data_IF_549594778263
#
_entry.id   IF_549594778263
#
_cell.length_a   1.000
_cell.length_b   1.000
_cell.length_c   1.000
_cell.angle_alpha   90.00
_cell.angle_beta   90.00
_cell.angle_gamma   90.00
#
_symmetry.space_group_name_H-M   'P 1'
#
loop_
_entity.id
_entity.type
_entity.pdbx_description
1 polymer ?
#
# COMPACT_ATOMS: atom_id res chain seq x y z
N UNK A 1 -16.50 -26.06 15.67
CA UNK A 1 -15.95 -24.94 15.89
C UNK A 1 -14.25 -25.07 15.82
N UNK A 2 -13.77 -24.13 15.21
CA UNK A 2 -12.40 -24.60 15.04
C UNK A 2 -11.92 -23.12 16.33
N UNK A 3 -10.42 -24.35 16.67
CA UNK A 3 -9.96 -22.97 17.91
C UNK A 3 -8.88 -21.85 17.45
N UNK A 4 -8.76 -20.97 18.16
CA UNK A 4 -7.84 -19.93 17.79
C UNK A 4 -6.33 -19.93 18.01
N UNK A 5 -5.39 -19.47 17.54
CA UNK A 5 -3.90 -19.33 17.83
C UNK A 5 -3.81 -17.77 18.33
N UNK A 6 -3.06 -18.11 19.39
CA UNK A 6 -2.85 -15.90 20.18
C UNK A 6 -1.57 -16.34 20.15
N UNK A 7 -0.66 -15.68 19.86
CA UNK A 7 0.50 -15.32 19.83
C UNK A 7 0.57 -13.77 20.44
N UNK A 8 0.92 -13.41 21.91
CA UNK A 8 1.33 -12.38 22.48
C UNK A 8 2.45 -12.52 23.35
N UNK A 9 3.08 -10.84 23.49
CA UNK A 9 3.95 -10.64 24.46
C UNK A 9 3.95 -9.58 25.47
N UNK A 10 4.73 -9.79 26.60
CA UNK A 10 4.21 -8.86 27.87
C UNK A 10 4.47 -7.76 27.66
N UNK A 11 3.78 -7.24 28.38
CA UNK A 11 3.89 -5.19 28.59
C UNK A 11 4.88 -4.83 29.32
N UNK A 12 5.28 -3.82 28.98
CA UNK A 12 7.09 -3.40 30.13
C UNK A 12 5.50 -1.98 30.37
N UNK A 13 5.69 -1.72 31.94
CA UNK A 13 5.91 -0.71 32.49
C UNK A 13 6.42 -0.01 32.76
N UNK A 14 8.11 -0.18 33.08
CA UNK A 14 9.11 0.61 33.83
C UNK A 14 10.11 0.85 31.96
N UNK A 15 9.75 0.21 31.08
CA UNK A 15 10.46 0.55 29.64
C UNK A 15 9.57 0.01 28.22
N UNK A 16 10.32 -0.61 27.65
CA UNK A 16 8.95 -1.06 26.07
C UNK A 16 8.94 -2.49 26.48
N UNK A 17 7.62 -2.65 25.63
CA UNK A 17 6.74 -3.79 25.29
C UNK A 17 7.87 -4.83 24.81
N UNK A 18 7.36 -6.15 25.07
CA UNK A 18 7.95 -6.68 24.51
C UNK A 18 7.62 -7.17 22.74
N UNK A 19 8.71 -7.36 21.88
CA UNK A 19 8.71 -7.56 20.43
C UNK A 19 7.97 -8.95 19.74
N UNK A 20 7.69 -8.95 18.55
CA UNK A 20 7.27 -10.31 18.61
C UNK A 20 7.87 -10.34 16.52
N UNK A 21 9.16 -10.88 16.50
CA UNK A 21 9.90 -10.50 15.23
C UNK A 21 9.54 -12.64 14.60
N UNK A 22 9.00 -12.15 13.22
CA UNK A 22 8.84 -13.81 12.27
C UNK A 22 9.74 -13.37 11.15
N UNK A 23 11.23 -14.34 10.94
CA UNK A 23 11.09 -14.29 9.66
C UNK A 23 11.75 -15.53 9.58
N UNK A 24 11.38 -15.76 7.73
CA UNK A 24 11.74 -16.40 6.96
C UNK A 24 13.42 -17.31 6.65
N UNK A 25 13.50 -18.29 6.99
CA UNK A 25 14.91 -19.00 6.57
C UNK A 25 15.80 -18.38 5.66
N UNK A 26 17.54 -17.83 5.74
CA UNK A 26 17.84 -17.87 4.49
C UNK A 26 18.43 -18.80 3.72
N UNK A 27 19.36 -18.77 2.81
CA UNK A 27 19.57 -19.40 1.81
C UNK A 27 21.00 -18.95 1.89
N UNK A 28 22.51 -19.97 1.51
CA UNK A 28 23.65 -19.70 1.09
C UNK A 28 23.68 -20.70 -0.08
N UNK A 29 22.72 -21.66 -0.59
CA UNK A 29 23.15 -22.27 -1.82
C UNK A 29 22.90 -21.46 -3.31
N UNK A 30 24.15 -21.84 -3.67
CA UNK A 30 23.59 -20.95 -5.37
C UNK A 30 22.72 -21.01 -6.22
N UNK A 31 21.90 -20.39 -6.69
CA UNK A 31 20.63 -20.43 -7.48
C UNK A 31 19.87 -21.12 -6.71
N UNK A 32 19.23 -20.60 -5.15
CA UNK A 32 18.35 -20.92 -4.39
C UNK A 32 17.86 -19.74 -3.59
N UNK A 33 16.32 -20.19 -3.99
CA UNK A 33 15.80 -18.66 -2.96
C UNK A 33 15.86 -19.03 -1.60
N UNK A 34 15.68 -18.09 -0.66
CA UNK A 34 15.38 -18.00 0.72
C UNK A 34 14.30 -18.17 1.04
N UNK A 35 13.56 -18.96 2.29
CA UNK A 35 12.23 -18.88 1.98
C UNK A 35 11.35 -17.86 2.30
N UNK A 36 10.11 -18.31 1.88
CA UNK A 36 8.97 -17.55 1.84
C UNK A 36 7.86 -17.28 3.28
N UNK A 37 7.58 -16.48 3.33
CA UNK A 37 6.87 -15.76 4.61
C UNK A 37 5.25 -15.49 3.80
N UNK A 38 4.39 -16.19 4.27
CA UNK A 38 3.00 -16.31 3.40
C UNK A 38 1.61 -15.63 4.49
N UNK A 39 1.29 -14.58 5.19
CA UNK A 39 -0.10 -14.50 5.69
C UNK A 39 -1.04 -14.50 4.97
N UNK A 40 -1.90 -15.60 5.05
CA UNK A 40 -3.41 -15.61 4.33
C UNK A 40 -4.82 -15.90 5.26
N UNK A 41 -5.53 -14.93 5.39
CA UNK A 41 -6.57 -15.11 6.04
C UNK A 41 -7.62 -16.56 5.08
N UNK A 42 -8.05 -16.90 6.65
CA UNK A 42 -9.27 -18.20 6.16
C UNK A 42 -10.35 -17.91 4.52
N UNK A 43 -10.90 -19.05 3.78
CA UNK A 43 -11.52 -19.06 3.48
C UNK A 43 -13.10 -19.34 3.85
N UNK A 44 -14.12 -18.57 3.18
CA UNK A 44 -15.34 -19.15 3.71
C UNK A 44 -16.05 -20.21 1.82
N UNK A 45 -16.48 -21.10 2.27
CA UNK A 45 -16.85 -21.95 1.92
C UNK A 45 -18.41 -22.78 1.70
N UNK A 46 -19.36 -21.78 2.40
CA UNK A 46 -20.31 -22.23 2.46
C UNK A 46 -21.36 -22.06 1.21
N UNK A 47 -22.32 -22.21 1.37
CA UNK A 47 -22.83 -22.20 -0.07
C UNK A 47 -24.20 -21.14 -0.18
N UNK A 48 -24.13 -20.63 1.20
CA UNK A 48 -25.02 -19.08 1.13
C UNK A 48 -24.70 -17.70 2.31
N UNK A 49 -23.81 -16.94 1.83
CA UNK A 49 -23.39 -15.83 2.95
C UNK A 49 -22.31 -15.84 3.01
N UNK A 50 -21.49 -16.84 2.91
CA UNK A 50 -20.18 -17.03 3.60
C UNK A 50 -19.28 -15.70 2.97
N UNK A 51 -18.55 -15.46 4.12
CA UNK A 51 -17.43 -14.59 3.75
C UNK A 51 -16.15 -15.00 3.82
N UNK A 52 -15.11 -14.57 3.30
CA UNK A 52 -13.37 -14.70 3.76
C UNK A 52 -13.36 -13.74 4.71
N UNK A 53 -11.95 -14.56 5.65
CA UNK A 53 -11.74 -13.96 6.60
C UNK A 53 -10.86 -12.42 6.53
N UNK A 54 -10.55 -11.69 7.55
CA UNK A 54 -9.51 -10.16 6.90
C UNK A 54 -8.43 -10.32 7.43
N UNK A 55 -7.41 -9.45 6.87
CA UNK A 55 -5.87 -9.51 7.05
C UNK A 55 -5.88 -8.15 7.68
N UNK A 56 -5.50 -7.91 8.95
CA UNK A 56 -5.65 -6.41 9.24
C UNK A 56 -3.87 -6.24 9.95
N UNK A 57 -3.39 -5.19 9.28
CA UNK A 57 -1.98 -4.66 9.75
C UNK A 57 -2.10 -3.50 10.23
N UNK A 58 -2.17 -3.06 11.39
CA UNK A 58 -1.97 -1.36 12.11
C UNK A 58 -0.88 -1.09 12.94
N UNK A 59 -0.59 0.23 13.23
CA UNK A 59 0.19 0.53 13.97
C UNK A 59 0.07 0.66 15.75
N UNK A 60 0.61 0.82 16.42
CA UNK A 60 0.13 0.84 17.97
C UNK A 60 -0.07 1.93 18.05
N UNK A 61 -1.18 2.18 19.05
CA UNK A 61 -1.74 3.94 19.69
C UNK A 61 -0.43 4.30 20.20
N UNK A 62 -0.30 5.38 20.39
CA UNK A 62 1.09 6.14 21.07
C UNK A 62 -0.28 7.60 21.78
N UNK A 63 0.84 8.05 22.85
CA UNK A 63 -0.29 9.43 23.54
C UNK A 63 0.54 10.18 22.72
N UNK A 64 1.71 10.14 22.04
CA UNK A 64 2.34 11.34 21.60
C UNK A 64 2.39 10.93 20.39
N UNK A 65 3.36 9.83 19.94
CA UNK A 65 3.23 9.52 18.16
C UNK A 65 2.77 7.97 18.01
N UNK A 66 2.25 7.40 17.32
CA UNK A 66 1.36 6.53 16.55
C UNK A 66 2.15 5.72 15.96
N UNK A 67 2.70 4.39 16.38
CA UNK A 67 3.52 3.48 15.66
C UNK A 67 3.64 3.55 13.93
N UNK A 68 4.76 3.59 13.30
CA UNK A 68 4.45 3.66 11.69
C UNK A 68 4.37 1.79 11.41
N UNK A 69 4.01 2.02 10.03
CA UNK A 69 4.04 0.85 9.25
C UNK A 69 4.45 1.10 8.03
N UNK A 70 5.33 0.07 7.42
CA UNK A 70 6.28 -0.17 6.91
C UNK A 70 6.51 -1.35 5.70
N UNK A 71 6.14 -0.85 4.90
CA UNK A 71 6.37 -2.50 3.70
C UNK A 71 6.81 -1.76 2.60
N UNK A 72 8.44 -2.48 2.23
CA UNK A 72 9.26 -2.34 1.09
C UNK A 72 9.58 -3.65 0.62
N UNK A 73 10.12 -3.57 -0.49
CA UNK A 73 10.69 -5.35 -1.40
C UNK A 73 11.65 -5.00 -1.19
N UNK A 74 12.21 -6.33 -1.18
CA UNK A 74 14.32 -6.44 -1.21
C UNK A 74 14.90 -6.28 -2.30
N UNK A 75 15.62 -5.85 -1.67
CA UNK A 75 17.13 -4.56 -2.31
C UNK A 75 17.93 -6.35 -3.27
N UNK A 76 17.59 -5.97 -4.17
CA UNK A 76 18.67 -6.56 -5.11
C UNK A 76 20.28 -6.32 -5.53
N UNK A 77 21.28 -7.21 -4.73
CA UNK A 77 23.16 -6.45 -4.75
C UNK A 77 23.62 -6.47 -6.13
N UNK A 78 23.22 -7.41 -7.20
CA UNK A 78 23.27 -7.33 -8.51
C UNK A 78 22.96 -7.12 -9.93
N UNK A 79 21.62 -7.15 -9.09
CA UNK A 79 20.63 -7.67 -10.25
C UNK A 79 18.75 -6.62 -9.99
N UNK A 80 17.98 -6.90 -10.46
CA UNK A 80 16.48 -6.18 -9.95
C UNK A 80 16.61 -6.13 -8.84
N UNK A 81 15.95 -5.11 -7.92
CA UNK A 81 14.94 -5.32 -7.14
C UNK A 81 13.79 -6.02 -7.21
N UNK A 82 13.29 -6.33 -5.74
CA UNK A 82 12.11 -7.35 -5.70
C UNK A 82 10.64 -6.16 -6.20
N UNK A 83 9.45 -7.01 -7.02
CA UNK A 83 8.10 -6.22 -7.16
C UNK A 83 7.18 -5.55 -6.06
N UNK A 84 6.44 -5.02 -5.95
CA UNK A 84 5.05 -4.97 -5.23
C UNK A 84 4.27 -4.54 -6.04
N UNK A 85 3.39 -5.54 -5.49
CA UNK A 85 2.14 -5.41 -6.17
C UNK A 85 0.96 -4.87 -4.75
N UNK A 86 -0.07 -3.90 -4.80
CA UNK A 86 -1.13 -3.83 -4.15
C UNK A 86 -2.16 -4.12 -5.20
N UNK A 87 -3.34 -4.83 -5.20
CA UNK A 87 -4.57 -5.17 -5.99
C UNK A 87 -5.85 -5.89 -4.90
N UNK A 88 -7.15 -5.17 -5.73
CA UNK A 88 -8.11 -6.07 -5.26
C UNK A 88 -8.29 -7.12 -6.28
N UNK A 89 -8.91 -8.22 -5.73
CA UNK A 89 -9.04 -9.77 -6.69
C UNK A 89 -10.44 -9.25 -7.75
N UNK A 90 -10.52 -10.00 -8.40
CA UNK A 90 -11.37 -10.18 -10.08
C UNK A 90 -12.50 -10.35 -8.92
N UNK A 91 -14.19 -10.14 -9.62
CA UNK A 91 -15.34 -10.58 -8.90
C UNK A 91 -15.29 -11.67 -9.75
N UNK A 92 -16.33 -12.37 -8.96
CA UNK A 92 -16.91 -13.68 -9.35
C UNK A 92 -17.93 -13.30 -10.88
N UNK A 93 -18.72 -14.34 -11.13
CA UNK A 93 -19.11 -14.07 -12.51
C UNK A 93 -20.39 -12.88 -12.21
N UNK A 94 -21.05 -12.67 -11.52
CA UNK A 94 -21.92 -11.30 -10.81
C UNK A 94 -21.87 -10.47 -9.94
N UNK A 95 -20.89 -9.36 -9.52
CA UNK A 95 -20.63 -8.86 -8.17
C UNK A 95 -19.73 -7.98 -9.02
N UNK A 96 -19.09 -6.74 -7.71
CA UNK A 96 -18.21 -6.02 -8.17
C UNK A 96 -16.92 -6.07 -7.67
N UNK A 97 -15.51 -5.85 -7.75
CA UNK A 97 -14.69 -5.79 -7.61
C UNK A 97 -14.51 -5.32 -6.20
N UNK A 98 -13.56 -5.32 -5.29
CA UNK A 98 -13.31 -4.45 -4.02
C UNK A 98 -12.89 -3.10 -4.28
N UNK A 99 -12.79 -2.04 -3.84
CA UNK A 99 -12.39 -0.88 -3.59
C UNK A 99 -11.14 -0.83 -3.19
N UNK A 100 -10.42 -0.05 -3.83
CA UNK A 100 -9.16 0.26 -2.97
C UNK A 100 -9.18 1.81 -2.59
N UNK A 101 -8.64 2.17 -0.88
CA UNK A 101 -8.54 3.98 -0.68
C UNK A 101 -7.27 3.70 -0.23
N UNK A 102 -6.86 4.97 -0.70
CA UNK A 102 -5.27 6.21 -0.06
C UNK A 102 -5.74 7.08 -0.21
N UNK A 103 -5.69 6.74 1.77
CA UNK A 103 -5.57 8.33 2.32
C UNK A 103 -5.36 8.71 3.29
N UNK A 104 -4.81 9.72 4.06
CA UNK A 104 -4.18 10.33 5.37
C UNK A 104 -5.29 10.58 6.48
N UNK A 105 -4.94 10.42 7.45
CA UNK A 105 -5.53 10.97 8.60
C UNK A 105 -6.42 11.98 8.81
N UNK A 106 -7.34 12.57 9.30
CA UNK A 106 -7.83 13.49 9.63
C UNK A 106 -7.54 14.15 11.09
N UNK A 107 -7.29 15.70 10.97
CA UNK A 107 -6.72 16.33 12.29
C UNK A 107 -8.00 17.49 12.88
N UNK A 108 -7.87 17.75 14.20
CA UNK A 108 -8.75 19.01 14.40
C UNK A 108 -7.80 20.00 14.60
N UNK A 109 -6.37 20.41 14.61
CA UNK A 109 -5.57 21.32 15.02
C UNK A 109 -4.06 20.63 14.06
N UNK A 110 -3.91 21.74 13.67
CA UNK A 110 -2.67 21.22 12.62
C UNK A 110 -2.46 20.97 11.44
N UNK A 111 -1.53 20.23 11.27
CA UNK A 111 -2.05 19.92 9.30
C UNK A 111 -1.55 18.30 9.08
N UNK A 112 -2.59 18.04 8.29
CA UNK A 112 -2.89 16.70 8.08
C UNK A 112 -1.51 16.59 6.81
N UNK A 113 -1.61 14.84 6.77
CA UNK A 113 -0.39 13.93 6.50
C UNK A 113 -0.37 14.32 5.04
N UNK A 114 0.42 14.11 4.26
CA UNK A 114 0.76 14.10 2.66
C UNK A 114 0.55 12.63 2.06
N UNK A 115 0.11 12.73 0.75
CA UNK A 115 0.67 11.49 -0.06
C UNK A 115 1.11 12.15 -1.15
N UNK A 116 3.08 11.37 -1.48
CA UNK A 116 3.33 11.57 -2.77
C UNK A 116 3.65 10.11 -2.88
N UNK A 117 3.04 10.17 -4.61
CA UNK A 117 3.42 9.36 -5.72
C UNK A 117 4.58 9.41 -6.81
N UNK A 118 5.86 9.15 -6.69
CA UNK A 118 6.80 9.03 -7.48
C UNK A 118 8.01 8.09 -7.82
N UNK A 119 8.11 7.77 -8.55
CA UNK A 119 9.67 6.72 -9.43
C UNK A 119 10.94 7.60 -8.81
N UNK A 120 11.66 6.91 -8.84
CA UNK A 120 13.36 6.94 -8.35
C UNK A 120 13.88 7.56 -8.92
N UNK A 121 14.89 7.89 -9.15
CA UNK A 121 16.34 8.69 -10.13
C UNK A 121 16.68 7.95 -10.69
N UNK A 122 17.34 7.96 -12.38
CA UNK A 122 17.75 7.23 -13.06
C UNK A 122 19.20 7.52 -13.58
N UNK A 123 20.45 7.27 -13.58
CA UNK A 123 21.43 7.74 -14.39
C UNK A 123 21.29 7.55 -15.76
N UNK A 124 20.29 6.74 -15.82
CA UNK A 124 19.66 6.06 -17.47
C UNK A 124 18.52 6.99 -17.67
N UNK A 125 17.35 5.48 -17.70
CA UNK A 125 15.72 6.48 -18.18
C UNK A 125 15.32 5.83 -16.55
N UNK A 126 14.26 6.86 -16.47
CA UNK A 126 13.69 6.88 -15.23
C UNK A 126 12.13 5.93 -15.22
N UNK A 127 11.87 5.26 -14.72
CA UNK A 127 10.70 4.64 -14.94
C UNK A 127 9.30 5.71 -14.77
N UNK A 128 8.19 5.37 -15.87
CA UNK A 128 6.70 6.42 -15.62
C UNK A 128 5.84 5.92 -14.29
N UNK A 129 5.00 6.70 -14.36
CA UNK A 129 3.71 6.53 -13.37
C UNK A 129 2.75 7.04 -14.50
N UNK A 130 1.75 5.70 -14.16
CA UNK A 130 0.35 5.95 -15.14
C UNK A 130 -0.90 5.81 -14.26
N UNK A 131 -1.51 6.62 -14.83
CA UNK A 131 -3.36 6.19 -14.06
C UNK A 131 -3.79 6.60 -15.34
N UNK A 132 -5.08 5.45 -15.33
CA UNK A 132 -5.95 5.24 -16.41
C UNK A 132 -7.04 4.54 -15.86
N UNK A 133 -8.42 4.34 -16.49
CA UNK A 133 -9.39 3.79 -16.05
C UNK A 133 -9.74 2.68 -16.75
N UNK A 134 -10.15 1.24 -16.35
CA UNK A 134 -10.52 0.74 -17.34
C UNK A 134 -11.40 0.54 -18.62
N UNK A 135 -11.22 -0.31 -19.43
CA UNK A 135 -12.00 -0.18 -20.49
C UNK A 135 -13.58 -0.85 -19.79
N UNK A 136 -14.31 -0.53 -20.45
CA UNK A 136 -16.02 -0.89 -20.47
C UNK A 136 -16.50 -1.40 -21.67
N UNK A 137 -17.14 -2.42 -22.23
CA UNK A 137 -17.68 -2.91 -23.22
C UNK A 137 -19.08 -3.11 -23.17
N UNK A 138 -20.19 -2.56 -22.35
CA UNK A 138 -21.31 -3.05 -21.81
C UNK A 138 -22.26 -1.52 -21.35
N UNK A 139 -21.09 -0.29 -20.91
CA UNK A 139 -21.53 0.67 -20.26
C UNK A 139 -20.53 1.96 -20.29
N UNK A 140 -20.74 3.02 -19.53
CA UNK A 140 -19.70 3.76 -19.52
C UNK A 140 -18.36 3.40 -18.31
N UNK A 141 -17.46 4.03 -19.18
CA UNK A 141 -15.93 4.02 -18.46
C UNK A 141 -16.14 5.46 -17.55
N UNK A 142 -15.49 4.57 -16.15
CA UNK A 142 -15.38 5.74 -14.94
C UNK A 142 -14.10 6.68 -15.17
N UNK A 143 -14.24 7.41 -14.60
CA UNK A 143 -13.44 9.26 -14.54
C UNK A 143 -12.18 9.34 -14.50
N UNK A 144 -11.56 9.93 -14.71
CA UNK A 144 -10.50 10.46 -13.75
C UNK A 144 -10.90 11.92 -13.36
N UNK A 145 -10.74 12.30 -11.72
CA UNK A 145 -10.81 13.54 -11.61
C UNK A 145 -9.78 13.96 -10.59
N UNK A 146 -9.34 15.10 -10.76
CA UNK A 146 -8.39 15.83 -10.04
C UNK A 146 -8.75 17.06 -9.29
N UNK A 147 -9.07 17.27 -7.58
CA UNK A 147 -10.06 18.43 -7.35
C UNK A 147 -8.86 18.74 -5.99
N UNK A 148 -8.71 19.71 -5.90
CA UNK A 148 -8.16 20.61 -4.80
C UNK A 148 -9.46 20.87 -3.77
N UNK A 149 -9.26 20.76 -2.68
CA UNK A 149 -10.40 20.92 -1.25
C UNK A 149 -10.78 22.44 -1.23
N UNK A 150 -11.46 22.79 -0.42
CA UNK A 150 -12.03 24.02 -0.39
C UNK A 150 -11.92 24.43 0.84
N UNK A 151 -11.44 26.00 1.08
CA UNK A 151 -10.80 26.75 2.24
C UNK A 151 -11.75 27.48 2.69
N UNK A 152 -12.35 28.02 3.96
CA UNK A 152 -12.90 28.76 4.74
C UNK A 152 -12.58 29.96 5.27
N UNK A 153 -11.76 29.93 5.93
CA UNK A 153 -10.55 30.98 5.68
C UNK A 153 -9.43 31.09 5.47
N UNK A 154 -9.25 30.77 3.70
CA UNK A 154 -8.10 30.97 3.68
C UNK A 154 -7.65 30.86 1.59
N UNK A 155 -6.87 30.22 1.32
CA UNK A 155 -6.90 30.10 0.17
C UNK A 155 -6.75 28.70 -0.26
N UNK A 156 -7.72 28.45 -1.56
CA UNK A 156 -7.72 26.69 -1.75
C UNK A 156 -6.18 26.83 -2.21
N UNK A 157 -5.84 25.31 -2.63
CA UNK A 157 -5.31 24.12 -2.90
C UNK A 157 -4.85 24.61 -4.46
N UNK A 158 -3.69 25.12 -5.21
CA UNK A 158 -3.35 24.98 -6.78
C UNK A 158 -3.73 23.36 -7.00
N UNK A 159 -4.17 23.12 -8.40
CA UNK A 159 -3.48 22.07 -8.89
C UNK A 159 -2.24 22.36 -10.08
N UNK A 160 -1.52 21.80 -9.83
CA UNK A 160 -0.22 22.30 -11.31
C UNK A 160 0.33 21.19 -11.38
N UNK A 161 0.19 21.18 -13.38
CA UNK A 161 1.24 20.28 -14.55
C UNK A 161 2.21 20.99 -14.67
N UNK A 162 3.20 20.37 -14.74
CA UNK A 162 4.10 20.77 -15.31
C UNK A 162 5.05 19.73 -15.69
N UNK A 163 5.92 19.84 -17.27
CA UNK A 163 6.45 19.58 -18.05
C UNK A 163 7.98 19.35 -17.33
N UNK A 164 8.80 18.53 -17.83
CA UNK A 164 10.39 18.69 -17.61
C UNK A 164 11.24 19.40 -18.87
N UNK A 165 12.60 20.15 -18.11
CA UNK A 165 12.90 20.81 -19.73
C UNK A 165 14.01 19.36 -20.43
N UNK A 166 13.87 19.14 -21.62
CA UNK A 166 15.09 18.49 -22.20
C UNK A 166 16.02 19.26 -22.87
N UNK A 167 17.14 18.89 -22.46
CA UNK A 167 18.59 19.82 -23.01
C UNK A 167 19.02 19.27 -24.27
N UNK A 168 18.93 17.94 -24.67
CA UNK A 168 19.19 17.34 -26.04
C UNK A 168 18.13 16.71 -26.93
N UNK A 169 17.13 17.00 -26.60
CA UNK A 169 15.90 16.73 -27.54
C UNK A 169 14.56 17.72 -27.11
N UNK A 170 13.21 17.47 -28.26
CA UNK A 170 12.25 18.49 -27.78
C UNK A 170 11.76 18.05 -26.42
N UNK A 171 11.74 18.85 -25.44
CA UNK A 171 10.59 19.01 -24.33
C UNK A 171 9.53 18.43 -24.48
N UNK A 172 8.96 17.78 -23.31
CA UNK A 172 7.68 16.76 -23.50
C UNK A 172 6.68 17.41 -23.55
#
# INVERSE_FOLDING_TARGET
AGGAISLSVGDGNTGPGGAVTVTAGKTTADSAAGGALTLKAGIGEGNSGSEGGAVSIQGGLGANTGGAVSVTSGVGTADDSGSMTIATADSGSSGESGNMTVSTGSTTSGVSGGIAVSTGDSSDTSGGVSILTGDASGGSTGDISFTSGDATDGAGGAISLSVGDGNTGPGG
#
